data_IF_228662349635
#
_entry.id   IF_228662349635
#
_cell.length_a   1.000
_cell.length_b   1.000
_cell.length_c   1.000
_cell.angle_alpha   90.00
_cell.angle_beta   90.00
_cell.angle_gamma   90.00
#
_symmetry.space_group_name_H-M   'P 1'
#
loop_
_entity.id
_entity.type
_entity.pdbx_description
1 polymer ?
#
# COMPACT_ATOMS: atom_id res chain seq x y z
N UNK A 1 13.82 6.76 0.43
CA UNK A 1 12.34 7.61 -0.02
C UNK A 1 12.44 7.50 -1.43
N UNK A 2 10.98 7.86 -1.95
CA UNK A 2 10.50 6.96 -3.88
C UNK A 2 9.50 8.30 -3.95
N UNK A 3 9.68 8.86 -4.88
CA UNK A 3 8.74 9.21 -5.97
C UNK A 3 7.88 8.27 -6.66
N UNK A 4 6.36 8.09 -6.28
CA UNK A 4 5.73 6.95 -7.15
C UNK A 4 4.94 7.87 -8.37
N UNK A 5 5.02 7.42 -9.38
CA UNK A 5 4.06 8.22 -10.29
C UNK A 5 3.32 7.52 -11.08
N UNK A 6 1.87 7.22 -10.79
CA UNK A 6 0.82 5.87 -11.29
C UNK A 6 0.43 6.84 -12.27
N UNK A 7 0.39 5.88 -13.87
CA UNK A 7 -0.09 6.01 -14.90
C UNK A 7 -1.02 5.43 -15.21
N UNK A 8 -2.32 5.61 -15.94
CA UNK A 8 -2.51 4.13 -16.99
C UNK A 8 -4.51 4.63 -16.93
N UNK A 9 -5.00 3.76 -17.40
CA UNK A 9 -6.44 4.13 -17.71
C UNK A 9 -7.56 3.23 -16.69
N UNK A 10 -8.39 3.84 -16.29
CA UNK A 10 -9.54 3.17 -15.43
C UNK A 10 -10.90 3.76 -16.36
N UNK A 11 -11.74 2.69 -15.84
CA UNK A 11 -12.97 2.36 -16.41
C UNK A 11 -14.13 2.14 -15.27
N UNK A 12 -15.07 2.45 -15.59
CA UNK A 12 -16.20 2.15 -14.61
C UNK A 12 -17.79 2.43 -14.79
N UNK A 13 -18.89 1.74 -14.34
CA UNK A 13 -20.09 1.65 -14.87
C UNK A 13 -20.67 2.61 -14.02
N UNK A 14 -21.16 3.80 -14.13
CA UNK A 14 -21.87 4.84 -13.45
C UNK A 14 -23.28 4.83 -13.90
N UNK A 15 -23.77 4.59 -12.91
CA UNK A 15 -25.66 4.68 -13.27
C UNK A 15 -26.24 4.42 -14.73
N UNK A 16 -25.44 3.53 -14.85
CA UNK A 16 -25.75 2.99 -16.79
C UNK A 16 -24.55 3.52 -17.84
N UNK A 17 -23.90 4.51 -17.40
CA UNK A 17 -23.10 5.21 -18.24
C UNK A 17 -21.34 4.74 -18.05
N UNK A 18 -20.56 4.63 -18.84
CA UNK A 18 -19.90 4.13 -19.03
C UNK A 18 -18.42 5.17 -18.47
N UNK A 19 -17.79 5.64 -17.46
CA UNK A 19 -17.06 6.29 -17.26
C UNK A 19 -15.83 5.76 -17.40
N UNK A 20 -14.41 6.79 -18.10
CA UNK A 20 -13.24 6.59 -18.01
C UNK A 20 -12.19 7.75 -17.81
N UNK A 21 -11.42 7.16 -16.94
CA UNK A 21 -10.22 8.38 -16.59
C UNK A 21 -9.01 7.60 -17.34
N UNK A 22 -7.97 8.65 -18.16
CA UNK A 22 -6.67 8.33 -18.24
C UNK A 22 -5.99 9.50 -18.40
N UNK A 23 -4.64 8.72 -17.91
CA UNK A 23 -3.38 9.63 -17.96
C UNK A 23 -2.42 9.14 -16.59
N UNK A 24 -2.25 10.83 -15.80
CA UNK A 24 -1.45 10.30 -14.75
C UNK A 24 -2.46 10.22 -13.25
N UNK A 25 -2.14 9.44 -12.18
CA UNK A 25 -2.78 9.83 -11.33
C UNK A 25 -2.31 10.60 -10.00
N UNK A 26 -2.77 11.01 -9.02
CA UNK A 26 -1.92 11.88 -7.98
C UNK A 26 -0.59 10.98 -7.54
N UNK A 27 0.82 11.85 -7.79
CA UNK A 27 2.13 11.46 -7.85
C UNK A 27 1.69 11.35 -5.87
N UNK A 28 2.89 10.15 -5.60
CA UNK A 28 3.27 9.98 -4.15
C UNK A 28 4.54 10.25 -3.78
N UNK A 29 5.00 10.88 -3.19
CA UNK A 29 6.28 10.56 -2.30
C UNK A 29 6.14 10.14 -0.65
N UNK A 30 7.08 8.86 -0.69
CA UNK A 30 7.61 8.06 -0.06
C UNK A 30 8.48 8.27 0.80
N UNK A 31 8.59 7.99 2.03
CA UNK A 31 9.39 8.22 3.38
C UNK A 31 9.39 6.94 4.12
N UNK A 32 10.58 6.43 3.75
CA UNK A 32 11.15 5.15 4.67
C UNK A 32 12.37 5.30 5.81
N UNK A 33 12.19 5.32 6.85
CA UNK A 33 13.01 5.21 7.86
C UNK A 33 12.99 4.12 8.94
N UNK A 34 14.41 3.51 9.07
CA UNK A 34 14.35 2.81 10.00
C UNK A 34 14.57 2.81 11.33
N UNK A 35 13.93 2.51 12.57
CA UNK A 35 13.35 2.62 13.37
C UNK A 35 14.33 1.74 14.37
N UNK A 36 14.12 0.04 14.39
CA UNK A 36 15.14 -0.56 14.73
C UNK A 36 15.37 -1.65 13.26
N UNK A 37 16.54 -2.25 13.77
CA UNK A 37 17.41 -3.12 12.96
C UNK A 37 19.03 -3.04 12.16
N UNK A 38 18.94 -3.97 11.57
CA UNK A 38 20.73 -3.62 11.47
C UNK A 38 21.03 -2.48 10.48
N UNK A 39 22.43 -2.41 10.99
CA UNK A 39 22.77 -1.49 9.99
C UNK A 39 23.31 -1.72 8.77
N UNK A 40 23.07 -0.38 8.45
CA UNK A 40 23.09 -0.59 6.52
C UNK A 40 24.74 -1.15 6.60
N UNK A 41 24.59 -1.81 5.76
CA UNK A 41 26.31 -2.53 4.91
C UNK A 41 26.52 -1.54 4.58
N UNK A 42 28.38 -1.79 4.47
CA UNK A 42 29.19 -0.68 3.99
C UNK A 42 30.18 -1.30 2.95
N UNK A 43 30.19 -3.00 2.81
CA UNK A 43 31.24 -3.57 1.90
C UNK A 43 30.33 -4.84 1.79
N UNK A 44 30.93 -5.25 0.21
CA UNK A 44 29.80 -6.67 -0.40
C UNK A 44 30.31 -7.97 0.57
N UNK A 45 31.47 -7.82 1.06
CA UNK A 45 31.66 -8.97 2.40
C UNK A 45 31.03 -8.89 3.43
N UNK A 46 30.85 -7.57 3.77
CA UNK A 46 29.43 -8.13 4.63
C UNK A 46 28.15 -8.16 4.48
N UNK A 47 27.77 -7.75 3.55
CA UNK A 47 26.27 -8.06 2.38
C UNK A 47 26.43 -9.45 2.74
N UNK A 48 27.14 -10.33 2.26
CA UNK A 48 27.03 -11.45 2.23
C UNK A 48 26.90 -12.09 3.69
N UNK A 49 27.29 -12.11 4.79
CA UNK A 49 27.23 -12.54 6.20
C UNK A 49 26.44 -12.24 6.67
N UNK A 50 25.53 -11.05 6.27
CA UNK A 50 24.54 -10.03 6.62
C UNK A 50 23.31 -11.63 6.95
N UNK A 51 23.06 -11.21 8.19
CA UNK A 51 21.70 -12.07 8.53
C UNK A 51 20.61 -10.70 9.34
N UNK A 52 18.96 -10.95 8.73
CA UNK A 52 18.49 -9.69 8.73
C UNK A 52 18.23 -9.85 10.08
N UNK A 53 17.38 -11.14 10.94
CA UNK A 53 17.07 -10.85 12.22
C UNK A 53 15.66 -9.94 12.43
N UNK A 54 15.25 -8.99 13.00
CA UNK A 54 14.12 -8.06 13.22
C UNK A 54 14.75 -6.82 12.59
N UNK A 55 13.40 -6.18 11.93
CA UNK A 55 13.65 -5.04 11.40
C UNK A 55 12.42 -4.24 11.57
N UNK A 56 12.04 -2.82 12.19
CA UNK A 56 10.92 -2.04 11.77
C UNK A 56 11.45 -0.67 11.77
N UNK A 57 10.62 -0.24 10.22
CA UNK A 57 10.29 1.00 9.92
C UNK A 57 9.82 1.90 10.15
N UNK A 58 9.68 2.85 9.81
CA UNK A 58 8.54 3.88 10.03
C UNK A 58 8.17 4.29 8.25
N UNK A 59 6.97 4.26 8.24
CA UNK A 59 6.70 4.47 6.38
C UNK A 59 5.32 5.48 6.63
N UNK A 60 5.70 6.92 5.95
CA UNK A 60 4.87 7.85 5.87
C UNK A 60 4.45 7.85 3.90
N UNK A 61 3.35 8.16 3.39
CA UNK A 61 3.37 8.08 2.29
C UNK A 61 2.21 9.63 2.53
N UNK A 62 2.77 10.32 0.96
CA UNK A 62 1.97 11.44 1.17
C UNK A 62 1.70 11.31 -0.63
N UNK A 63 0.59 11.40 -0.91
CA UNK A 63 -0.59 12.02 -2.23
C UNK A 63 -0.60 13.04 -3.07
N UNK A 64 -0.05 13.78 -3.85
CA UNK A 64 -0.49 15.27 -4.15
C UNK A 64 -1.66 15.26 -5.12
N UNK A 65 -2.46 16.03 -4.82
CA UNK A 65 -3.77 16.05 -5.40
C UNK A 65 -3.46 16.93 -7.00
N UNK A 66 -2.44 16.48 -7.78
CA UNK A 66 -2.49 17.29 -8.73
C UNK A 66 -2.31 15.92 -10.52
N UNK A 67 -3.22 15.20 -10.18
CA UNK A 67 -2.97 13.54 -10.82
C UNK A 67 -4.82 13.95 -12.01
N UNK A 68 -4.83 13.48 -13.10
CA UNK A 68 -5.87 13.74 -13.62
C UNK A 68 -7.17 13.19 -13.21
N UNK A 69 -8.19 14.07 -13.10
CA UNK A 69 -9.19 14.66 -12.39
C UNK A 69 -10.27 15.49 -13.02
N UNK A 70 -11.62 14.83 -13.23
CA UNK A 70 -12.85 15.45 -14.05
C UNK A 70 -13.83 15.45 -12.66
N UNK A 71 -14.32 16.73 -12.51
CA UNK A 71 -15.27 16.95 -11.39
C UNK A 71 -16.52 16.44 -11.72
N UNK A 72 -17.08 16.11 -12.91
CA UNK A 72 -18.28 16.12 -13.19
C UNK A 72 -17.93 14.09 -13.59
N UNK A 73 -17.62 13.57 -13.26
CA UNK A 73 -17.24 12.17 -13.09
C UNK A 73 -16.36 11.50 -11.92
N UNK A 74 -17.46 10.25 -11.26
CA UNK A 74 -17.31 9.46 -10.36
C UNK A 74 -16.00 8.53 -10.36
N UNK A 75 -14.93 8.06 -12.02
CA UNK A 75 -14.39 7.65 -12.17
C UNK A 75 -13.27 8.39 -12.52
N UNK A 76 -12.36 8.57 -11.59
CA UNK A 76 -10.61 9.47 -11.60
C UNK A 76 -9.67 8.62 -11.55
N UNK A 77 -8.69 9.17 -11.85
CA UNK A 77 -7.23 8.68 -11.39
C UNK A 77 -6.93 9.33 -10.12
N UNK A 78 -6.82 10.68 -10.44
CA UNK A 78 -6.78 11.69 -9.62
C UNK A 78 -8.10 11.37 -8.30
N UNK A 79 -7.39 11.49 -7.09
CA UNK A 79 -8.59 11.80 -6.10
C UNK A 79 -9.00 13.80 -5.97
N UNK A 80 -8.57 14.35 -6.31
CA UNK A 80 -8.45 15.72 -5.97
C UNK A 80 -8.55 15.99 -4.56
N UNK A 81 -7.89 15.28 -3.80
CA UNK A 81 -7.54 15.89 -2.42
C UNK A 81 -6.49 15.31 -2.01
N UNK A 82 -5.70 15.64 -0.83
CA UNK A 82 -4.67 15.07 -0.21
C UNK A 82 -4.82 13.95 0.46
N UNK A 83 -4.04 13.22 0.60
CA UNK A 83 -4.45 11.72 1.17
C UNK A 83 -3.02 11.90 1.31
N UNK A 84 -2.62 10.25 2.43
CA UNK A 84 -1.52 9.59 2.53
C UNK A 84 -1.51 8.84 3.76
N UNK A 85 -0.38 7.73 3.86
CA UNK A 85 -0.11 6.72 4.76
C UNK A 85 0.58 7.06 5.97
N UNK A 86 0.14 6.32 7.26
CA UNK A 86 1.81 6.01 8.14
C UNK A 86 0.85 4.62 8.27
N UNK A 87 2.39 3.72 7.96
CA UNK A 87 2.87 2.83 7.93
C UNK A 87 4.19 2.34 9.57
N UNK A 88 4.16 0.75 9.67
CA UNK A 88 5.26 0.65 10.77
C UNK A 88 5.81 -1.26 9.82
N UNK A 89 5.98 -0.93 8.78
CA UNK A 89 7.03 -1.89 8.56
C UNK A 89 7.42 -2.64 9.33
N UNK A 90 6.99 -4.16 9.30
CA UNK A 90 8.13 -5.37 10.14
C UNK A 90 8.70 -6.30 9.39
N UNK A 91 9.85 -6.85 9.20
CA UNK A 91 10.54 -7.85 8.84
C UNK A 91 11.16 -8.92 10.02
N UNK A 92 10.92 -9.60 9.52
CA UNK A 92 11.31 -10.52 10.67
C UNK A 92 11.68 -12.48 10.61
N UNK A 93 13.17 -11.94 10.32
CA UNK A 93 13.48 -13.98 10.17
C UNK A 93 13.23 -15.17 11.49
N UNK A 94 12.20 -15.77 10.96
CA UNK A 94 11.65 -16.60 12.19
C UNK A 94 12.72 -18.13 12.10
N UNK A 95 13.97 -17.54 11.24
CA UNK A 95 14.77 -19.07 11.29
C UNK A 95 16.08 -18.73 10.86
N UNK A 96 16.82 -19.74 10.60
CA UNK A 96 17.93 -19.79 9.72
C UNK A 96 18.55 -18.93 8.77
N UNK A 97 18.97 -17.80 8.57
CA UNK A 97 19.34 -16.79 6.97
C UNK A 97 20.25 -18.06 5.92
N UNK A 98 19.89 -19.49 6.16
CA UNK A 98 20.34 -20.68 4.58
C UNK A 98 19.83 -20.32 3.51
N UNK A 99 20.12 -20.50 2.30
CA UNK A 99 19.27 -20.86 1.38
C UNK A 99 18.60 -22.41 1.26
N UNK A 100 17.50 -22.81 1.21
CA UNK A 100 16.43 -23.52 1.50
C UNK A 100 16.04 -23.86 2.34
N UNK A 101 16.36 -22.87 3.89
CA UNK A 101 16.01 -22.85 5.25
C UNK A 101 15.34 -21.48 5.50
N UNK A 102 15.11 -20.55 5.03
CA UNK A 102 15.05 -18.71 5.34
C UNK A 102 13.66 -19.35 5.49
N UNK A 103 13.24 -18.39 6.10
CA UNK A 103 11.57 -18.26 6.86
C UNK A 103 11.66 -16.10 7.46
N UNK A 104 10.74 -15.96 6.39
CA UNK A 104 10.40 -14.46 7.08
C UNK A 104 9.33 -13.94 7.15
N UNK A 105 8.83 -13.33 7.94
CA UNK A 105 7.26 -12.76 8.12
C UNK A 105 7.26 -11.61 7.89
N UNK A 106 6.83 -10.59 7.08
CA UNK A 106 6.69 -9.39 6.59
C UNK A 106 4.98 -8.82 6.64
N UNK A 107 4.96 -7.62 7.81
CA UNK A 107 3.82 -7.15 8.09
C UNK A 107 4.04 -5.80 7.86
N UNK A 108 3.17 -5.04 7.09
CA UNK A 108 2.43 -3.27 7.36
C UNK A 108 1.13 -3.46 7.76
N UNK A 109 1.08 -2.66 9.10
CA UNK A 109 0.03 -2.17 9.70
C UNK A 109 -0.18 -0.43 9.00
N UNK A 110 -0.63 -0.12 8.97
CA UNK A 110 -0.88 1.29 8.23
C UNK A 110 -2.66 1.97 8.63
N UNK A 111 -2.45 2.99 8.38
CA UNK A 111 -3.39 3.98 8.61
C UNK A 111 -3.49 5.10 7.27
N UNK A 112 -4.09 4.77 6.66
CA UNK A 112 -4.78 5.75 5.21
C UNK A 112 -5.39 7.32 6.11
N UNK A 113 -5.43 8.17 5.89
CA UNK A 113 -6.06 9.08 5.66
C UNK A 113 -6.11 10.37 5.02
N UNK A 114 -7.68 11.05 4.76
CA UNK A 114 -7.72 12.02 3.32
C UNK A 114 -8.19 13.04 4.17
N UNK A 115 -8.15 14.05 3.27
CA UNK A 115 -8.89 15.67 3.41
C UNK A 115 -9.75 15.24 2.50
N UNK A 116 -11.29 16.55 2.77
CA UNK A 116 -11.83 16.23 1.69
C UNK A 116 -12.21 16.46 0.01
N UNK A 117 -13.04 15.94 -0.45
CA UNK A 117 -12.87 16.34 -2.02
C UNK A 117 -13.91 17.56 -1.94
N UNK A 118 -13.50 18.72 -2.24
CA UNK A 118 -14.65 20.17 -2.36
C UNK A 118 -15.74 19.66 -3.54
N UNK A 119 -15.21 18.82 -4.78
CA UNK A 119 -15.74 18.87 -6.11
C UNK A 119 -15.76 17.61 -6.72
N UNK A 120 -16.55 16.61 -6.07
CA UNK A 120 -16.74 15.57 -6.17
C UNK A 120 -18.20 15.47 -7.06
N UNK A 121 -18.38 15.38 -8.07
CA UNK A 121 -19.50 15.55 -9.16
C UNK A 121 -20.33 16.85 -8.23
N UNK A 122 -20.07 17.96 -8.13
CA UNK A 122 -20.48 18.96 -7.71
C UNK A 122 -20.80 19.14 -6.33
N UNK A 123 -20.17 17.61 -5.55
CA UNK A 123 -20.63 17.55 -3.89
C UNK A 123 -19.58 17.31 -3.15
N UNK A 124 -19.42 17.64 -2.03
CA UNK A 124 -17.71 17.09 -0.78
C UNK A 124 -18.25 15.95 -0.58
N UNK A 125 -16.79 15.39 -0.69
CA UNK A 125 -16.83 13.84 -0.63
C UNK A 125 -16.18 13.82 0.32
N UNK A 126 -16.56 13.12 2.01
CA UNK A 126 -15.48 13.08 3.02
C UNK A 126 -15.37 11.39 3.09
N UNK A 127 -14.09 10.84 3.83
CA UNK A 127 -13.63 9.59 3.92
C UNK A 127 -13.04 9.37 4.89
N UNK A 128 -13.81 8.60 6.08
CA UNK A 128 -12.60 8.42 7.13
C UNK A 128 -11.66 7.69 7.28
N UNK A 129 -10.48 7.44 8.09
CA UNK A 129 -9.07 6.75 7.89
C UNK A 129 -9.82 5.44 7.53
N UNK A 130 -8.74 4.66 6.56
CA UNK A 130 -8.65 3.17 6.45
C UNK A 130 -7.33 2.74 6.90
N UNK A 131 -7.90 1.68 7.78
CA UNK A 131 -6.77 0.48 8.58
C UNK A 131 -6.36 -0.41 7.26
N UNK A 132 -5.26 -0.66 7.07
CA UNK A 132 -4.66 -1.73 6.30
C UNK A 132 -3.75 -2.38 7.35
N UNK A 133 -3.74 -3.77 7.00
CA UNK A 133 -2.72 -4.79 7.28
C UNK A 133 -2.38 -5.62 6.27
N UNK A 134 -1.10 -5.75 5.54
CA UNK A 134 -0.12 -7.02 5.03
C UNK A 134 0.47 -7.51 5.53
N UNK A 135 0.31 -8.53 5.18
CA UNK A 135 0.99 -9.61 6.10
C UNK A 135 1.57 -11.02 5.00
N UNK A 136 3.17 -11.27 5.00
CA UNK A 136 3.87 -11.84 3.70
C UNK A 136 4.43 -13.40 5.56
N UNK A 137 4.52 -14.29 4.72
CA UNK A 137 5.42 -15.13 5.28
C UNK A 137 5.61 -16.35 4.37
N UNK A 138 6.73 -16.02 3.45
CA UNK A 138 8.06 -16.63 3.07
C UNK A 138 8.88 -17.35 3.19
N UNK A 139 8.65 -19.02 2.80
CA UNK A 139 9.50 -20.27 3.26
C UNK A 139 10.10 -20.55 2.29
N UNK A 140 11.79 -20.41 2.14
CA UNK A 140 12.08 -21.50 1.47
C UNK A 140 12.20 -23.38 1.56
N UNK A 141 11.68 -23.97 0.65
CA UNK A 141 11.71 -24.91 0.88
C UNK A 141 12.93 -26.09 0.31
N UNK A 142 13.35 -25.93 -0.69
CA UNK A 142 15.19 -25.84 -1.20
C UNK A 142 15.83 -25.08 -1.65
N UNK A 143 16.73 -24.98 -1.71
CA UNK A 143 17.61 -23.71 -2.65
C UNK A 143 17.19 -23.41 -3.68
N UNK A 144 16.27 -23.83 -4.39
CA UNK A 144 15.84 -23.47 -5.55
C UNK A 144 14.27 -23.09 -5.74
N UNK A 145 13.38 -23.67 -4.59
CA UNK A 145 12.08 -23.99 -4.27
C UNK A 145 11.42 -23.02 -3.08
N UNK A 146 10.77 -21.63 -3.20
CA UNK A 146 10.05 -21.43 -2.54
C UNK A 146 8.52 -20.99 -2.22
N UNK A 147 8.14 -21.07 -1.14
CA UNK A 147 7.08 -20.23 -1.66
C UNK A 147 6.45 -19.24 -0.43
N UNK A 148 5.39 -18.33 -0.35
CA UNK A 148 4.97 -17.59 0.34
C UNK A 148 3.53 -17.72 0.42
N UNK A 149 2.55 -17.47 1.34
CA UNK A 149 1.45 -17.05 2.18
C UNK A 149 1.17 -15.82 2.16
N UNK A 150 0.44 -15.03 1.74
CA UNK A 150 -0.42 -13.62 1.74
C UNK A 150 -1.98 -13.17 1.69
N UNK A 151 -1.38 -12.22 2.77
CA UNK A 151 -2.67 -11.32 3.56
C UNK A 151 -2.78 -10.34 3.40
N UNK A 152 -3.94 -9.94 3.15
CA UNK A 152 -4.47 -8.09 2.93
C UNK A 152 -5.51 -8.46 3.89
N UNK A 153 -6.02 -7.13 4.75
CA UNK A 153 -7.02 -6.75 5.03
C UNK A 153 -6.94 -5.46 5.09
N UNK A 154 -8.52 -4.61 5.24
CA UNK A 154 -9.30 -3.37 5.09
C UNK A 154 -10.03 -3.21 5.40
N UNK A 155 -9.96 -2.17 6.65
CA UNK A 155 -11.21 -1.69 7.29
C UNK A 155 -11.42 -0.31 7.12
N UNK A 156 -12.58 0.13 7.02
CA UNK A 156 -12.67 1.58 7.41
C UNK A 156 -13.13 2.47 6.37
N UNK A 157 -12.92 3.32 5.62
CA UNK A 157 -13.12 4.57 4.79
C UNK A 157 -14.15 4.35 4.62
N UNK A 158 -15.47 4.73 5.66
CA UNK A 158 -16.23 5.21 5.68
C UNK A 158 -16.60 6.54 5.30
N UNK A 159 -17.23 6.52 4.03
CA UNK A 159 -17.31 7.74 3.00
C UNK A 159 -18.62 8.35 3.10
N UNK A 160 -18.80 9.58 2.73
CA UNK A 160 -20.25 10.34 3.13
C UNK A 160 -20.16 11.42 1.57
N UNK A 161 -21.36 11.89 0.55
CA UNK A 161 -21.26 12.59 -0.03
C UNK A 161 -22.31 13.70 0.10
N UNK A 162 -21.86 14.80 0.77
CA UNK A 162 -22.93 16.46 1.07
C UNK A 162 -23.30 15.14 2.32
N UNK A 163 -22.90 14.75 3.37
CA UNK A 163 -23.35 14.32 4.70
C UNK A 163 -24.26 12.43 4.19
N UNK A 164 -24.58 12.50 3.26
CA UNK A 164 -25.13 11.28 3.08
C UNK A 164 -24.08 9.68 2.65
N UNK A 165 -24.56 8.44 3.68
CA UNK A 165 -23.42 7.63 3.52
C UNK A 165 -23.64 6.93 2.04
N UNK A 166 -22.17 6.30 1.86
CA UNK A 166 -22.38 6.15 0.68
C UNK A 166 -21.42 4.47 0.72
N UNK A 167 -21.14 3.93 2.04
CA UNK A 167 -20.31 2.55 2.13
C UNK A 167 -19.06 3.17 3.46
N UNK A 168 -18.64 1.74 3.43
CA UNK A 168 -17.33 1.90 3.81
C UNK A 168 -16.37 0.37 3.70
N UNK A 169 -15.43 0.28 3.60
CA UNK A 169 -14.33 -0.59 3.25
C UNK A 169 -14.23 -1.99 4.40
N UNK A 170 -14.39 -3.14 4.51
CA UNK A 170 -13.96 -4.53 5.11
C UNK A 170 -14.08 -5.60 4.10
N UNK A 171 -12.36 -5.47 3.86
CA UNK A 171 -12.16 -6.76 2.92
C UNK A 171 -10.95 -7.52 3.72
N UNK A 172 -11.17 -8.50 2.86
CA UNK A 172 -10.14 -9.40 3.41
C UNK A 172 -9.69 -10.26 2.18
N UNK A 173 -8.24 -10.43 1.88
CA UNK A 173 -8.04 -10.99 0.80
C UNK A 173 -6.14 -12.05 1.51
N UNK A 174 -6.46 -13.39 0.38
CA UNK A 174 -5.61 -14.10 0.78
C UNK A 174 -4.63 -14.19 -0.61
N UNK A 175 -3.66 -14.76 -0.65
CA UNK A 175 -3.11 -15.96 -1.61
C UNK A 175 -1.76 -16.85 -1.46
N UNK A 176 -1.44 -16.91 -2.63
CA UNK A 176 0.06 -18.14 -2.21
C UNK A 176 0.82 -17.86 -3.08
N UNK A 177 2.11 -17.48 -3.47
CA UNK A 177 2.79 -18.05 -4.34
C UNK A 177 4.20 -18.98 -4.26
N UNK A 178 4.28 -19.55 -5.16
CA UNK A 178 5.66 -20.56 -5.51
C UNK A 178 6.51 -19.80 -6.56
N UNK A 179 7.81 -20.53 -6.31
CA UNK A 179 8.91 -19.43 -6.93
C UNK A 179 9.83 -20.91 -7.59
N UNK A 180 10.35 -21.09 -8.54
CA UNK A 180 11.73 -22.08 -8.25
C UNK A 180 12.61 -21.18 -9.46
#
# INVERSE_FOLDING_TARGET
GAIILPMGRVSGGVAGVTETSRGFGDPMLEFNYNLIGPKAQKTIPDVLRYEPGFSLDLLVDLALPIGEYNSSQSVNLGQNRWYGRIGAPVVWQLGSWVPGRRTTLELLPAVWMFSDNNDFTGKKLKTDPLFQLDAHLTRDFTEHLWGALDLVYYNGSGSTIDGVSVGSLNNIGAGFTLGY
#
